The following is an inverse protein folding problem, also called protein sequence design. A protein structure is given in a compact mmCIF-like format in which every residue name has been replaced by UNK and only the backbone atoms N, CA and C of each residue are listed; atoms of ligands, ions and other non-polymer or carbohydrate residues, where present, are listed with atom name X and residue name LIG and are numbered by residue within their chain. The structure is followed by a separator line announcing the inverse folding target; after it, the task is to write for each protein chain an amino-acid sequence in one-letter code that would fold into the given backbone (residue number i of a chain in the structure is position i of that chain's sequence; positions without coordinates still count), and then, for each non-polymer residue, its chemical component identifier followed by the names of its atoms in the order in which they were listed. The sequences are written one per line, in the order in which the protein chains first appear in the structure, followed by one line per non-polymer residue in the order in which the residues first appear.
data_IF_545272260648
#
_entry.id   IF_545272260648
#
_cell.length_a   1.000
_cell.length_b   1.000
_cell.length_c   1.000
_cell.angle_alpha   90.00
_cell.angle_beta   90.00
_cell.angle_gamma   90.00
#
_symmetry.space_group_name_H-M   'P 1'
#
loop_
_entity.id
_entity.type
_entity.pdbx_description
1 polymer ?
#
# COMPACT_ATOMS: atom_id res chain seq x y z
N UNK A 1 -5.04 -45.09 -75.74
CA UNK A 1 -5.45 -44.59 -74.59
C UNK A 1 -4.90 -44.75 -73.56
N UNK A 2 -4.08 -43.90 -73.09
CA UNK A 2 -2.51 -43.96 -72.35
C UNK A 2 -3.44 -43.33 -71.07
N UNK A 3 -3.04 -43.63 -69.52
CA UNK A 3 -3.79 -43.38 -68.86
C UNK A 3 -2.62 -42.40 -68.19
N UNK A 4 -2.88 -41.12 -67.63
CA UNK A 4 -1.84 -40.15 -66.88
C UNK A 4 -1.80 -40.89 -65.24
N UNK A 5 -0.74 -40.61 -64.85
CA UNK A 5 -0.39 -40.79 -63.33
C UNK A 5 -0.84 -39.64 -62.63
N UNK A 6 -1.40 -39.04 -61.26
CA UNK A 6 -1.42 -38.01 -60.96
C UNK A 6 -0.13 -37.86 -59.99
N UNK A 7 0.48 -36.64 -60.31
CA UNK A 7 1.49 -35.53 -59.89
C UNK A 7 1.12 -35.00 -58.61
N UNK A 8 1.71 -35.84 -57.44
CA UNK A 8 1.51 -35.67 -55.42
C UNK A 8 2.64 -34.06 -55.92
N UNK A 9 2.27 -32.95 -55.17
CA UNK A 9 2.52 -31.78 -55.21
C UNK A 9 2.42 -31.80 -53.73
N UNK A 10 4.18 -32.12 -53.07
CA UNK A 10 4.42 -31.98 -51.75
C UNK A 10 4.34 -30.70 -51.37
N UNK A 11 3.07 -30.40 -50.47
CA UNK A 11 3.41 -29.05 -49.73
C UNK A 11 4.59 -28.92 -48.83
N UNK A 12 5.52 -27.55 -48.86
CA UNK A 12 6.31 -27.32 -48.08
C UNK A 12 5.83 -27.64 -46.29
N UNK A 13 6.25 -28.63 -45.72
CA UNK A 13 6.65 -28.80 -43.90
C UNK A 13 6.64 -27.24 -43.51
N UNK A 14 5.92 -26.21 -43.13
CA UNK A 14 6.08 -24.95 -42.59
C UNK A 14 6.77 -25.44 -40.84
N UNK A 15 8.08 -24.92 -40.98
CA UNK A 15 8.95 -24.53 -39.76
C UNK A 15 8.16 -24.15 -38.67
N UNK A 16 8.21 -25.32 -37.54
CA UNK A 16 7.98 -25.13 -36.09
C UNK A 16 8.88 -23.74 -35.82
N UNK A 17 8.54 -22.57 -35.28
CA UNK A 17 8.92 -21.66 -34.83
C UNK A 17 9.65 -21.91 -33.52
N UNK A 18 11.13 -22.72 -33.41
CA UNK A 18 11.38 -22.66 -31.82
C UNK A 18 10.75 -22.27 -30.72
N UNK A 19 10.08 -22.57 -30.08
CA UNK A 19 9.88 -22.23 -28.52
C UNK A 19 10.41 -21.33 -28.13
N UNK A 20 10.16 -20.03 -28.08
CA UNK A 20 10.88 -19.18 -27.38
C UNK A 20 10.73 -19.48 -25.92
N UNK A 21 12.47 -20.49 -25.11
CA UNK A 21 12.51 -20.66 -23.98
C UNK A 21 12.78 -19.60 -23.29
N UNK A 22 11.57 -19.29 -22.40
CA UNK A 22 11.53 -17.95 -21.92
C UNK A 22 12.57 -18.34 -20.61
N UNK A 23 13.30 -17.45 -20.68
CA UNK A 23 14.48 -17.62 -19.14
C UNK A 23 14.08 -17.06 -18.20
N UNK A 24 14.22 -18.21 -16.84
CA UNK A 24 13.43 -17.62 -15.81
C UNK A 24 13.64 -16.25 -15.14
N UNK A 25 12.71 -15.59 -14.51
CA UNK A 25 12.48 -14.44 -14.02
C UNK A 25 13.78 -14.22 -12.91
N UNK A 26 14.77 -13.27 -12.98
CA UNK A 26 15.52 -13.42 -11.53
C UNK A 26 15.34 -11.88 -10.75
N UNK A 27 15.33 -12.36 -9.56
CA UNK A 27 14.68 -12.02 -8.06
C UNK A 27 16.48 -11.13 -7.78
N UNK A 28 16.44 -9.62 -7.57
CA UNK A 28 17.39 -9.17 -6.66
C UNK A 28 17.19 -8.42 -5.86
N UNK A 29 18.42 -8.25 -4.44
CA UNK A 29 17.62 -7.14 -3.73
C UNK A 29 18.49 -5.82 -4.34
N UNK A 30 17.26 -5.02 -4.40
CA UNK A 30 17.37 -3.44 -4.68
C UNK A 30 18.68 -2.79 -3.67
N UNK A 31 18.93 -1.82 -4.53
CA UNK A 31 20.93 -0.88 -3.68
C UNK A 31 20.16 0.44 -4.65
N UNK A 32 20.73 1.47 -3.97
CA UNK A 32 20.40 2.80 -3.89
C UNK A 32 21.07 3.50 -5.80
N UNK A 33 21.52 2.41 -6.28
CA UNK A 33 22.02 2.70 -7.91
C UNK A 33 20.79 1.94 -8.74
N UNK A 34 19.86 1.43 -7.55
CA UNK A 34 18.31 1.46 -9.06
C UNK A 34 17.36 2.43 -8.62
N UNK A 35 17.45 2.85 -7.78
CA UNK A 35 16.27 3.80 -7.00
C UNK A 35 15.49 4.57 -8.16
N UNK A 36 16.67 5.37 -9.17
CA UNK A 36 15.62 5.89 -10.12
C UNK A 36 14.97 4.93 -11.28
N UNK A 37 15.46 4.07 -11.56
CA UNK A 37 14.89 2.69 -12.34
C UNK A 37 13.45 2.08 -11.71
N UNK A 38 13.37 2.05 -10.37
CA UNK A 38 12.82 1.38 -9.21
C UNK A 38 11.30 3.06 -9.57
N UNK A 39 11.73 3.38 -8.89
CA UNK A 39 10.52 4.78 -8.69
C UNK A 39 10.24 4.83 -10.35
N UNK A 40 10.99 5.48 -11.13
CA UNK A 40 10.18 5.17 -12.59
C UNK A 40 9.21 3.99 -13.12
N UNK A 41 9.40 2.72 -12.73
CA UNK A 41 8.51 1.23 -12.71
C UNK A 41 7.42 1.83 -11.40
N UNK A 42 7.79 2.18 -10.76
CA UNK A 42 6.14 2.24 -9.60
C UNK A 42 5.30 3.31 -9.99
N UNK A 43 6.39 4.78 -10.38
CA UNK A 43 5.29 5.81 -10.98
C UNK A 43 4.37 5.13 -12.06
N UNK A 44 4.22 4.42 -12.59
CA UNK A 44 3.68 4.20 -13.72
C UNK A 44 2.33 3.97 -13.27
N UNK A 45 2.14 3.54 -12.31
CA UNK A 45 0.62 2.85 -11.07
C UNK A 45 1.33 3.77 -10.15
N UNK A 46 0.85 4.99 -10.06
CA UNK A 46 0.90 6.01 -8.72
C UNK A 46 0.37 5.88 -7.67
N UNK A 47 -1.11 5.73 -7.92
CA UNK A 47 -2.27 5.51 -6.61
C UNK A 47 -1.79 3.98 -5.68
N UNK A 48 -1.66 2.77 -6.75
CA UNK A 48 -1.45 1.42 -6.23
C UNK A 48 0.27 1.39 -5.81
N UNK A 49 0.83 2.32 -6.02
CA UNK A 49 2.39 2.15 -5.28
C UNK A 49 2.79 3.24 -4.81
N UNK A 50 1.76 3.64 -4.38
CA UNK A 50 1.54 5.28 -3.59
C UNK A 50 2.70 5.09 -2.08
N UNK A 51 2.31 3.12 -1.60
CA UNK A 51 3.42 3.29 0.09
C UNK A 51 5.05 3.33 -0.56
N UNK A 52 5.31 2.23 -1.35
CA UNK A 52 7.10 1.94 -1.66
C UNK A 52 7.52 3.12 -2.41
N UNK A 53 6.51 4.13 -3.16
CA UNK A 53 6.91 5.04 -3.63
C UNK A 53 7.16 6.52 -2.68
N UNK A 54 6.98 5.87 -1.56
CA UNK A 54 6.94 7.45 -0.18
C UNK A 54 8.36 6.55 0.36
N UNK A 55 8.03 5.63 0.82
CA UNK A 55 9.01 4.95 1.37
C UNK A 55 10.09 4.92 1.11
N UNK A 56 10.24 4.78 -0.19
CA UNK A 56 11.83 5.13 -1.09
C UNK A 56 11.91 6.34 -1.13
N UNK A 57 10.86 7.70 -1.50
CA UNK A 57 11.36 9.10 -1.33
C UNK A 57 12.13 9.86 -0.29
N UNK A 58 11.33 9.14 0.91
CA UNK A 58 11.75 9.46 2.49
C UNK A 58 13.13 9.28 2.87
N UNK A 59 13.32 7.68 3.03
CA UNK A 59 14.32 6.57 3.29
C UNK A 59 15.72 5.93 2.22
N UNK A 60 15.00 6.44 0.94
CA UNK A 60 15.77 5.56 0.02
C UNK A 60 15.66 3.86 0.12
N UNK A 61 16.24 2.93 -0.76
CA UNK A 61 15.65 1.89 -0.64
C UNK A 61 16.49 0.99 0.25
N UNK A 62 17.23 1.40 0.93
CA UNK A 62 18.35 0.59 1.31
C UNK A 62 18.51 0.89 3.18
N UNK A 63 17.27 1.63 3.35
CA UNK A 63 17.04 2.23 4.71
C UNK A 63 16.13 1.25 6.10
N UNK A 64 16.73 1.25 7.07
CA UNK A 64 16.17 0.43 8.40
C UNK A 64 14.22 0.76 8.19
N UNK A 65 14.26 2.00 8.18
CA UNK A 65 13.06 2.73 8.38
C UNK A 65 12.58 2.24 7.06
N UNK A 66 12.09 1.41 6.30
CA UNK A 66 11.28 0.92 5.32
C UNK A 66 10.37 -0.41 5.83
N UNK A 67 11.10 -1.23 7.08
CA UNK A 67 11.28 -2.15 8.17
C UNK A 67 11.01 -3.96 6.71
N UNK A 68 11.93 -3.55 6.30
CA UNK A 68 12.18 -4.53 4.86
C UNK A 68 13.00 -4.30 4.08
N UNK A 69 13.00 -5.11 2.74
CA UNK A 69 14.23 -5.10 1.98
C UNK A 69 13.50 -5.02 0.55
N UNK A 70 13.58 -4.01 0.14
CA UNK A 70 13.43 -3.93 -1.81
C UNK A 70 13.81 -5.08 -2.76
N UNK A 71 12.82 -5.76 -3.03
CA UNK A 71 13.57 -6.56 -4.45
C UNK A 71 13.11 -6.28 -6.24
N UNK A 72 14.00 -6.47 -6.68
CA UNK A 72 13.18 -6.62 -8.39
C UNK A 72 13.49 -7.59 -8.67
N UNK A 73 12.68 -7.78 -9.82
CA UNK A 73 12.31 -9.25 -10.60
C UNK A 73 12.47 -8.73 -11.85
N UNK A 74 13.73 -9.26 -12.69
CA UNK A 74 13.83 -8.94 -14.30
C UNK A 74 13.56 -9.80 -15.06
N UNK A 75 13.06 -9.94 -16.71
CA UNK A 75 13.03 -10.52 -17.37
C UNK A 75 14.22 -10.93 -17.87
N UNK A 76 13.89 -12.03 -19.07
CA UNK A 76 15.22 -12.35 -19.53
C UNK A 76 15.92 -11.83 -20.46
N UNK A 77 15.37 -10.45 -20.99
CA UNK A 77 15.84 -9.10 -21.57
C UNK A 77 16.64 -8.38 -20.40
N UNK A 78 16.60 -8.34 -19.40
CA UNK A 78 16.95 -7.42 -18.35
C UNK A 78 16.08 -6.14 -17.42
N UNK A 79 14.85 -6.48 -18.33
CA UNK A 79 13.51 -5.71 -18.11
C UNK A 79 13.33 -5.73 -16.40
N UNK A 80 13.03 -4.33 -15.75
CA UNK A 80 12.22 -4.62 -14.14
C UNK A 80 11.01 -4.87 -14.80
N UNK A 81 10.29 -5.97 -13.96
CA UNK A 81 9.27 -6.80 -14.01
C UNK A 81 8.23 -6.79 -13.12
N UNK A 82 8.90 -6.34 -11.85
CA UNK A 82 8.53 -6.41 -10.96
C UNK A 82 9.24 -5.79 -9.57
N UNK A 83 8.41 -5.17 -8.35
CA UNK A 83 8.93 -4.45 -7.33
C UNK A 83 7.99 -5.01 -6.01
N UNK A 84 9.29 -5.63 -5.53
CA UNK A 84 8.67 -6.19 -3.75
C UNK A 84 9.58 -5.45 -2.88
N UNK A 85 8.60 -4.81 -2.00
CA UNK A 85 9.09 -4.54 -0.42
C UNK A 85 8.72 -6.18 0.61
N UNK A 86 9.38 -6.51 1.09
CA UNK A 86 9.32 -7.70 1.96
C UNK A 86 10.65 -7.90 3.37
N UNK A 87 9.16 -7.78 4.00
CA UNK A 87 9.86 -7.50 5.57
C UNK A 87 8.90 -7.47 6.58
N UNK A 88 8.44 -6.38 7.33
CA UNK A 88 7.14 -6.37 8.60
C UNK A 88 5.76 -6.32 6.95
N UNK A 89 5.86 -5.88 6.38
CA UNK A 89 4.62 -5.78 5.62
C UNK A 89 4.92 -6.32 3.82
N UNK A 90 4.61 -6.68 3.57
CA UNK A 90 4.86 -7.28 1.99
C UNK A 90 4.21 -6.31 0.77
N UNK A 91 4.16 -5.63 0.16
CA UNK A 91 4.16 -4.90 -0.35
C UNK A 91 5.18 -5.53 -2.16
N UNK A 92 3.53 -5.31 -2.87
CA UNK A 92 4.15 -5.90 -4.66
C UNK A 92 3.65 -4.41 -5.51
N UNK A 93 3.87 -4.75 -6.53
CA UNK A 93 3.92 -4.78 -8.00
C UNK A 93 4.68 -5.44 -8.76
N UNK A 94 3.64 -6.42 -9.99
CA UNK A 94 4.19 -7.32 -10.45
C UNK A 94 3.45 -7.31 -11.77
N UNK A 95 4.36 -7.68 -13.32
CA UNK A 95 3.35 -7.44 -14.19
C UNK A 95 3.40 -8.85 -15.24
N UNK A 96 4.03 -9.84 -13.39
CA UNK A 96 4.32 -11.11 -14.37
C UNK A 96 3.59 -12.07 -13.12
N UNK A 97 3.15 -13.52 -13.79
CA UNK A 97 3.22 -14.29 -12.62
C UNK A 97 4.59 -14.94 -11.91
N UNK A 98 5.52 -14.62 -13.14
CA UNK A 98 6.70 -15.40 -12.46
C UNK A 98 7.04 -14.67 -11.49
N UNK A 99 7.12 -12.99 -11.59
CA UNK A 99 7.58 -11.82 -10.68
C UNK A 99 6.82 -12.49 -9.25
N UNK A 100 5.68 -12.53 -9.20
CA UNK A 100 4.55 -12.73 -7.96
C UNK A 100 5.39 -14.07 -7.69
N UNK A 101 5.43 -14.97 -8.09
CA UNK A 101 6.32 -16.60 -7.42
C UNK A 101 7.57 -16.43 -6.79
N UNK A 102 8.59 -15.98 -7.31
CA UNK A 102 9.90 -15.51 -6.86
C UNK A 102 9.54 -14.67 -5.68
N UNK A 103 8.57 -13.27 -5.60
CA UNK A 103 8.29 -12.52 -4.42
C UNK A 103 7.82 -13.54 -3.23
N UNK A 104 6.83 -14.37 -3.40
CA UNK A 104 6.05 -15.49 -2.88
C UNK A 104 7.23 -16.24 -2.14
N UNK A 105 8.16 -16.64 -2.63
CA UNK A 105 9.11 -17.75 -2.03
C UNK A 105 9.98 -17.04 -1.56
N UNK A 106 10.73 -15.54 -1.72
CA UNK A 106 11.32 -14.89 -0.85
C UNK A 106 10.65 -14.18 0.41
N UNK A 107 9.49 -13.92 0.15
CA UNK A 107 8.43 -13.43 1.53
C UNK A 107 8.32 -15.11 2.54
N UNK A 108 8.47 -16.26 1.95
CA UNK A 108 8.06 -17.55 3.00
C UNK A 108 9.33 -17.46 3.92
N UNK A 109 10.37 -16.91 2.90
CA UNK A 109 11.85 -17.13 4.13
C UNK A 109 12.09 -16.06 5.07
N UNK A 110 10.74 -15.04 5.38
CA UNK A 110 10.69 -13.97 6.32
C UNK A 110 9.81 -14.22 7.07
N UNK A 111 10.32 -15.40 8.55
CA UNK A 111 8.91 -15.44 9.46
C UNK A 111 8.83 -14.27 10.49
N UNK A 112 8.54 -13.16 10.03
CA UNK A 112 8.25 -11.90 10.63
C UNK A 112 7.35 -11.15 10.00
N UNK A 113 6.87 -11.80 8.85
CA UNK A 113 5.72 -10.82 7.90
C UNK A 113 4.75 -10.92 8.49
N UNK A 114 4.26 -9.43 8.86
CA UNK A 114 2.99 -9.19 9.62
C UNK A 114 1.70 -9.30 8.73
N UNK A 115 1.69 -8.61 7.31
CA UNK A 115 0.66 -8.30 6.66
C UNK A 115 1.48 -8.45 5.16
N UNK A 116 0.47 -9.05 4.63
CA UNK A 116 0.55 -8.41 2.66
C UNK A 116 -0.65 -7.39 2.48
N UNK A 117 -0.80 -6.37 1.73
CA UNK A 117 -1.55 -5.73 1.32
C UNK A 117 -0.89 -5.24 -0.03
N UNK A 118 -2.11 -5.46 -1.14
CA UNK A 118 -1.70 -4.81 -2.32
C UNK A 118 -3.50 -5.00 -2.99
N UNK A 119 -3.42 -4.65 -4.24
CA UNK A 119 -4.81 -5.09 -5.11
C UNK A 119 -5.22 -6.56 -4.91
N UNK A 120 -6.57 -6.46 -4.40
CA UNK A 120 -6.89 -7.94 -4.23
C UNK A 120 -6.59 -9.18 -5.79
N UNK A 121 -6.74 -8.64 -6.86
CA UNK A 121 -6.72 -9.80 -7.60
C UNK A 121 -4.65 -10.06 -7.35
N UNK A 122 -4.11 -8.67 -7.56
CA UNK A 122 -2.29 -9.56 -7.35
C UNK A 122 -2.11 -10.37 -5.80
N UNK A 123 -3.13 -9.81 -4.64
CA UNK A 123 -3.29 -10.34 -3.79
C UNK A 123 -3.54 -11.89 -3.83
N UNK A 124 -4.25 -12.27 -3.93
CA UNK A 124 -4.99 -13.37 -3.98
C UNK A 124 -4.02 -14.51 -5.28
N UNK A 125 -3.90 -14.04 -6.03
CA UNK A 125 -2.34 -14.57 -7.58
C UNK A 125 -1.23 -14.67 -6.16
N UNK A 126 -0.94 -13.96 -5.70
CA UNK A 126 0.64 -14.10 -4.58
C UNK A 126 -0.16 -15.13 -3.52
N UNK A 127 -1.01 -15.18 -2.77
CA UNK A 127 -1.47 -15.96 -2.01
C UNK A 127 -1.27 -17.48 -2.29
N UNK A 128 -1.97 -17.55 -3.15
CA UNK A 128 -1.48 -19.13 -4.18
C UNK A 128 -0.38 -19.59 -4.15
N UNK A 129 1.02 -18.84 -4.14
CA UNK A 129 2.21 -18.85 -4.64
C UNK A 129 2.81 -19.19 -3.01
N UNK A 130 2.29 -18.55 -2.24
CA UNK A 130 2.52 -18.14 -0.58
C UNK A 130 2.09 -18.92 0.54
N UNK A 131 1.21 -19.19 0.41
CA UNK A 131 -0.08 -20.37 1.78
C UNK A 131 1.06 -21.51 1.71
N UNK A 132 1.06 -22.42 0.80
CA UNK A 132 1.98 -23.58 0.64
C UNK A 132 2.90 -23.94 1.73
N UNK A 133 3.93 -22.92 1.51
CA UNK A 133 4.95 -22.84 3.07
C UNK A 133 4.65 -21.59 3.50
N UNK A 134 4.18 -20.62 3.27
CA UNK A 134 4.55 -19.41 4.53
C UNK A 134 3.41 -19.74 5.50
N UNK A 135 3.08 -18.30 6.31
CA UNK A 135 2.33 -18.06 7.66
C UNK A 135 0.99 -18.06 7.52
N UNK A 136 0.43 -18.25 8.37
CA UNK A 136 -0.81 -18.82 7.73
C UNK A 136 -1.63 -17.18 7.99
N UNK A 137 -3.24 -16.87 7.29
CA UNK A 137 -3.45 -16.14 7.45
C UNK A 137 -4.11 -16.43 9.09
N UNK A 138 -4.23 -14.78 9.46
CA UNK A 138 -5.10 -14.71 11.05
C UNK A 138 -6.35 -13.66 10.48
N UNK A 139 -6.40 -12.76 9.47
CA UNK A 139 -7.52 -11.89 9.46
C UNK A 139 -7.26 -11.43 7.69
N UNK A 140 -8.28 -11.35 6.81
CA UNK A 140 -8.57 -10.86 5.96
C UNK A 140 -9.59 -9.09 5.84
N UNK A 141 -8.88 -8.05 5.44
CA UNK A 141 -9.53 -6.94 5.27
C UNK A 141 -9.75 -6.32 4.06
N UNK A 142 -10.95 -6.36 3.59
CA UNK A 142 -11.44 -5.58 2.44
C UNK A 142 -11.63 -4.53 2.32
N UNK A 143 -10.86 -3.70 1.47
CA UNK A 143 -10.79 -2.00 1.44
C UNK A 143 -11.23 -1.94 -0.14
N UNK A 144 -11.89 -0.40 -0.25
CA UNK A 144 -12.18 0.40 -1.34
C UNK A 144 -11.20 1.52 -1.27
N UNK A 145 -10.08 1.32 -2.28
CA UNK A 145 -9.08 2.25 -2.47
C UNK A 145 -9.94 3.46 -3.27
N UNK A 146 -9.81 4.62 -2.58
CA UNK A 146 -10.84 5.96 -2.78
C UNK A 146 -9.80 6.93 -3.44
N UNK A 147 -10.02 8.03 -4.30
CA UNK A 147 -9.11 9.01 -4.37
C UNK A 147 -10.45 9.99 -5.00
N UNK A 148 -9.37 11.40 -3.97
CA UNK A 148 -9.69 12.74 -4.64
C UNK A 148 -8.66 13.18 -5.76
N UNK A 149 -8.98 14.00 -7.17
CA UNK A 149 -8.07 14.54 -7.62
C UNK A 149 -8.62 16.26 -7.39
N UNK A 150 -9.52 16.89 -6.85
CA UNK A 150 -10.52 17.95 -7.16
C UNK A 150 -10.34 18.33 -5.50
N UNK A 151 -10.33 19.04 -4.77
CA UNK A 151 -10.34 20.10 -3.68
C UNK A 151 -12.58 19.95 -3.49
N UNK A 152 -12.32 19.38 -2.43
CA UNK A 152 -14.51 19.38 -2.10
C UNK A 152 -14.88 20.95 -2.15
N UNK A 153 -15.93 20.75 -3.09
CA UNK A 153 -16.45 21.95 -3.38
C UNK A 153 -16.85 23.34 -2.69
N UNK A 154 -17.18 22.72 -1.53
CA UNK A 154 -17.66 23.52 -0.20
C UNK A 154 -16.47 24.43 0.21
N UNK A 155 -15.98 25.74 0.11
CA UNK A 155 -15.29 26.54 1.33
C UNK A 155 -15.43 26.53 2.13
N UNK A 156 -16.40 26.44 3.08
CA UNK A 156 -17.12 26.89 4.29
C UNK A 156 -16.57 26.39 5.33
N UNK A 157 -16.29 26.82 6.60
CA UNK A 157 -15.51 26.65 7.59
C UNK A 157 -14.44 26.11 7.80
N UNK A 158 -13.35 26.61 7.95
CA UNK A 158 -11.83 26.55 8.91
C UNK A 158 -12.40 25.60 9.82
N UNK A 159 -11.43 24.48 9.73
CA UNK A 159 -11.57 23.65 11.36
C UNK A 159 -9.85 24.42 11.48
N UNK A 160 -10.12 24.89 12.64
CA UNK A 160 -8.44 24.75 13.54
C UNK A 160 -8.12 23.25 13.35
N UNK A 161 -7.77 22.91 12.06
CA UNK A 161 -7.17 21.75 11.69
C UNK A 161 -5.09 22.54 11.57
N UNK A 162 -4.41 21.58 12.07
CA UNK A 162 -3.05 22.37 11.66
C UNK A 162 -2.28 20.70 12.18
N UNK A 163 -1.03 20.63 12.17
CA UNK A 163 0.15 19.82 11.99
C UNK A 163 0.16 19.42 13.66
N UNK A 164 0.27 18.16 13.93
CA UNK A 164 0.43 17.77 14.94
C UNK A 164 2.09 18.40 15.98
N UNK A 165 2.72 18.55 17.32
CA UNK A 165 3.18 18.68 17.38
C UNK A 165 3.67 17.49 18.60
N UNK A 166 4.86 17.41 19.37
CA UNK A 166 4.78 16.43 20.06
C UNK A 166 4.89 16.77 21.49
N UNK A 167 3.69 17.98 22.09
CA UNK A 167 2.86 17.93 23.12
C UNK A 167 1.54 16.93 23.00
N UNK A 168 1.31 16.93 21.79
CA UNK A 168 -0.04 15.81 21.16
C UNK A 168 0.56 14.63 21.12
N UNK A 169 1.66 14.00 21.36
CA UNK A 169 2.08 12.75 21.07
C UNK A 169 1.12 11.99 22.29
N UNK A 170 1.02 12.48 23.45
CA UNK A 170 0.37 11.55 24.91
C UNK A 170 -1.15 11.59 24.03
N UNK A 171 -1.94 12.16 23.16
CA UNK A 171 -3.12 12.36 22.78
C UNK A 171 -3.48 11.38 21.50
N UNK A 172 -2.18 10.96 20.49
CA UNK A 172 -2.17 10.60 19.20
C UNK A 172 -2.01 8.67 19.54
N UNK A 173 -0.92 8.69 20.32
CA UNK A 173 -0.77 7.80 20.30
C UNK A 173 -1.88 6.38 21.20
N UNK A 174 -2.71 6.54 22.44
CA UNK A 174 -3.90 5.55 22.42
C UNK A 174 -4.79 5.88 21.11
N UNK A 175 -5.40 6.66 20.59
CA UNK A 175 -6.15 6.27 19.44
C UNK A 175 -5.60 5.61 18.27
N UNK A 176 -3.97 6.27 18.05
CA UNK A 176 -3.65 5.28 16.92
C UNK A 176 -3.40 3.56 17.03
N UNK A 177 -3.36 3.42 18.51
CA UNK A 177 -3.25 2.15 19.22
C UNK A 177 -4.87 1.27 19.03
N UNK A 178 -5.95 2.04 19.37
CA UNK A 178 -7.00 1.72 19.43
C UNK A 178 -7.50 1.21 17.83
N UNK A 179 -6.96 2.18 16.82
CA UNK A 179 -7.16 1.64 15.51
C UNK A 179 -6.75 0.72 14.63
N UNK A 180 -5.85 0.65 15.40
CA UNK A 180 -4.65 -0.63 14.93
C UNK A 180 -4.98 -1.63 15.58
N UNK A 181 -5.52 -1.67 16.71
CA UNK A 181 -6.39 -3.09 17.55
C UNK A 181 -7.37 -3.38 16.70
N UNK A 182 -8.66 -2.32 16.41
CA UNK A 182 -9.77 -2.49 15.61
C UNK A 182 -9.55 -3.00 14.06
N UNK A 183 -8.36 -2.72 13.86
CA UNK A 183 -7.96 -3.24 12.25
C UNK A 183 -7.35 -4.82 12.31
N UNK A 184 -6.21 -5.04 12.86
CA UNK A 184 -5.76 -6.08 13.12
C UNK A 184 -5.73 -7.19 14.34
N UNK A 185 -6.44 -6.73 14.72
CA UNK A 185 -6.79 -8.07 16.14
C UNK A 185 -5.41 -7.72 17.44
N UNK A 186 -4.55 -6.64 16.85
CA UNK A 186 -3.63 -6.55 17.63
C UNK A 186 -2.99 -5.41 18.32
N UNK A 187 -2.99 -5.41 19.70
CA UNK A 187 -3.02 -3.75 20.78
C UNK A 187 -1.13 -4.08 20.42
N UNK A 188 -1.00 -2.55 19.44
CA UNK A 188 0.42 -2.13 19.90
C UNK A 188 1.35 -1.80 20.99
N UNK A 189 0.52 -1.49 21.58
CA UNK A 189 0.92 -0.99 22.92
C UNK A 189 1.56 -2.56 23.80
N UNK A 190 0.54 -3.30 24.02
CA UNK A 190 0.72 -4.67 24.14
C UNK A 190 2.31 -5.40 24.00
N UNK A 191 2.25 -5.18 22.70
CA UNK A 191 3.58 -5.98 21.65
C UNK A 191 4.89 -5.55 21.59
N UNK A 192 4.95 -4.04 21.21
CA UNK A 192 5.95 -3.32 21.62
C UNK A 192 5.70 -1.82 21.29
N UNK A 193 5.39 -1.54 22.94
CA UNK A 193 5.41 -0.24 23.36
C UNK A 193 5.90 0.87 23.15
N UNK A 194 7.11 0.60 23.27
CA UNK A 194 8.34 1.74 22.82
C UNK A 194 8.33 2.15 21.54
N UNK A 195 8.19 0.92 20.18
CA UNK A 195 9.13 1.33 19.01
C UNK A 195 7.67 1.80 18.69
N UNK A 196 6.05 0.98 18.72
CA UNK A 196 4.76 1.71 18.38
C UNK A 196 4.81 3.91 18.90
N UNK A 197 5.34 3.93 20.17
CA UNK A 197 5.63 5.22 20.26
C UNK A 197 6.66 5.71 19.74
N UNK A 198 7.77 5.60 19.43
CA UNK A 198 8.91 6.29 18.27
C UNK A 198 8.57 6.71 17.30
N UNK A 199 7.58 5.44 16.45
CA UNK A 199 7.09 5.49 15.13
C UNK A 199 6.14 6.55 14.94
N UNK A 200 4.93 6.73 16.26
CA UNK A 200 3.89 7.88 16.37
C UNK A 200 4.53 9.47 16.52
N UNK A 201 5.83 9.22 17.32
CA UNK A 201 6.84 10.28 17.26
C UNK A 201 7.39 10.70 16.46
N UNK A 202 7.59 9.69 15.57
CA UNK A 202 8.56 10.26 14.21
C UNK A 202 7.76 10.35 13.22
N UNK A 203 6.83 10.32 13.06
CA UNK A 203 5.15 10.72 12.15
C UNK A 203 5.30 12.28 12.76
N UNK A 204 4.98 12.81 13.75
CA UNK A 204 4.70 14.16 14.42
C UNK A 204 6.18 14.80 13.68
N UNK A 205 7.36 14.74 14.28
CA UNK A 205 8.53 15.50 13.69
C UNK A 205 8.56 15.19 12.19
N UNK A 206 8.30 14.33 11.37
CA UNK A 206 8.11 14.00 9.84
C UNK A 206 7.19 15.17 9.48
N UNK A 207 5.98 16.07 10.17
CA UNK A 207 4.94 16.99 10.05
C UNK A 207 4.41 16.24 9.16
N UNK A 208 3.89 14.99 9.41
CA UNK A 208 3.06 13.92 8.37
C UNK A 208 1.44 13.27 9.87
N UNK A 209 1.93 14.10 10.69
CA UNK A 209 0.27 13.74 11.92
C UNK A 209 -0.42 15.19 11.64
N UNK A 210 -1.70 15.34 11.26
CA UNK A 210 -2.96 16.22 11.34
C UNK A 210 -3.72 16.01 12.34
N UNK A 211 -4.04 17.07 13.18
CA UNK A 211 -4.76 16.79 14.74
C UNK A 211 -6.09 18.40 14.66
N UNK A 212 -6.76 18.01 15.54
CA UNK A 212 -7.79 18.96 15.71
C UNK A 212 -7.99 18.66 16.78
N UNK A 213 -7.95 19.85 17.97
CA UNK A 213 -7.34 19.59 19.17
C UNK A 213 -8.28 20.25 19.94
N UNK A 214 -9.43 20.19 20.69
CA UNK A 214 -10.18 21.52 21.53
C UNK A 214 -10.61 20.73 23.16
N UNK A 215 -10.42 21.65 23.85
CA UNK A 215 -10.62 21.36 25.43
C UNK A 215 -9.79 20.56 25.81
N UNK A 216 -8.73 20.25 25.57
CA UNK A 216 -7.35 19.15 25.62
C UNK A 216 -7.90 17.52 25.24
N UNK A 217 -8.76 17.34 24.44
CA UNK A 217 -9.32 16.34 23.67
C UNK A 217 -9.55 16.40 22.12
N UNK A 218 -8.71 15.36 22.10
CA UNK A 218 -8.19 15.22 20.45
C UNK A 218 -9.46 14.70 19.34
N UNK A 219 -10.04 16.06 18.61
CA UNK A 219 -11.17 15.51 18.15
C UNK A 219 -11.21 14.98 16.56
N UNK A 220 -10.47 15.15 15.98
CA UNK A 220 -9.96 14.73 14.89
C UNK A 220 -8.25 14.54 14.20
N UNK A 221 -7.76 13.63 13.83
CA UNK A 221 -6.98 13.07 13.30
C UNK A 221 -6.47 12.51 11.97
N UNK A 222 -5.57 12.75 11.00
CA UNK A 222 -5.21 11.94 10.06
C UNK A 222 -3.72 11.67 9.80
N UNK A 223 -3.32 10.70 9.41
CA UNK A 223 -1.81 10.61 9.42
C UNK A 223 -1.32 10.13 7.24
N UNK A 224 -0.31 11.51 7.42
CA UNK A 224 0.27 11.13 5.58
C UNK A 224 1.06 9.63 5.54
N UNK A 225 1.28 9.27 5.04
CA UNK A 225 1.74 8.00 5.13
C UNK A 225 3.01 8.18 3.89
N UNK A 226 2.48 8.36 2.84
CA UNK A 226 3.17 8.68 1.17
C UNK A 226 2.89 10.15 1.15
N UNK A 227 3.88 10.80 0.28
CA UNK A 227 3.45 12.17 -0.24
C UNK A 227 4.59 12.16 -0.99
N UNK A 228 3.70 12.08 -2.66
CA UNK A 228 4.37 12.12 -3.83
C UNK A 228 3.84 13.52 -4.29
N UNK A 229 4.45 13.89 -5.67
CA UNK A 229 3.57 14.72 -6.43
C UNK A 229 2.93 14.33 -6.98
N UNK A 230 2.74 12.71 -7.12
CA UNK A 230 1.63 12.33 -7.97
C UNK A 230 0.23 11.56 -6.91
N UNK A 231 1.03 11.48 -5.87
CA UNK A 231 -0.48 10.78 -4.68
C UNK A 231 0.22 11.20 -3.72
N UNK A 232 -0.69 12.03 -2.69
CA UNK A 232 -0.70 11.73 -1.52
C UNK A 232 -1.52 10.29 -0.25
N UNK A 233 -1.09 9.10 0.26
CA UNK A 233 -1.91 8.60 0.63
C UNK A 233 -2.44 8.88 2.09
N UNK A 234 -3.41 8.83 2.52
CA UNK A 234 -3.86 8.85 3.74
C UNK A 234 -4.10 7.78 4.97
N UNK A 235 -3.97 7.81 5.79
CA UNK A 235 -4.19 6.48 6.97
C UNK A 235 -4.99 7.19 8.42
N UNK A 236 -5.27 6.56 9.34
CA UNK A 236 -5.25 6.83 10.72
C UNK A 236 -6.77 8.23 11.07
N UNK A 237 -7.73 7.78 9.92
CA UNK A 237 -8.49 9.29 9.79
C UNK A 237 -9.73 9.14 10.63
N UNK A 238 -9.89 9.66 11.81
CA UNK A 238 -10.30 9.31 13.06
C UNK A 238 -10.77 10.61 13.53
N UNK A 239 -12.03 10.83 13.77
CA UNK A 239 -13.50 11.40 14.30
C UNK A 239 -13.73 10.74 16.01
N UNK A 240 -13.25 11.62 16.86
CA UNK A 240 -13.62 10.91 18.23
C UNK A 240 -15.31 10.81 18.23
N UNK A 241 -15.68 9.83 19.20
CA UNK A 241 -16.71 9.32 19.27
C UNK A 241 -18.10 10.33 19.28
N UNK A 242 -17.56 11.34 20.36
CA UNK A 242 -18.46 12.29 21.04
C UNK A 242 -18.74 12.80 19.75
N UNK A 243 -17.79 13.51 19.18
CA UNK A 243 -17.70 14.72 18.04
C UNK A 243 -18.59 14.08 16.76
N UNK A 244 -18.83 13.12 16.51
CA UNK A 244 -19.30 12.45 15.35
C UNK A 244 -20.21 12.62 14.93
N UNK A 245 -20.56 13.09 13.44
CA UNK A 245 -22.32 13.70 12.73
C UNK A 245 -22.34 15.23 13.30
N UNK A 246 -21.57 15.84 13.72
CA UNK A 246 -21.07 17.56 13.64
C UNK A 246 -20.52 17.81 13.26
N UNK A 247 -20.30 17.17 11.46
CA UNK A 247 -19.52 17.94 10.44
C UNK A 247 -18.10 18.23 10.79
N UNK A 248 -17.31 18.11 12.03
CA UNK A 248 -15.55 18.20 12.16
C UNK A 248 -15.42 17.08 10.85
N UNK A 249 -15.48 15.90 10.63
CA UNK A 249 -15.04 15.34 10.16
C UNK A 249 -14.63 15.23 8.67
N UNK A 250 -15.62 16.00 8.00
CA UNK A 250 -15.96 17.02 6.76
C UNK A 250 -15.46 17.86 6.85
N UNK A 251 -15.34 18.84 7.88
CA UNK A 251 -14.75 20.21 7.77
C UNK A 251 -13.10 20.11 8.02
N UNK A 252 -12.22 18.95 8.85
CA UNK A 252 -11.18 18.93 9.01
C UNK A 252 -10.62 18.04 7.60
N UNK A 253 -10.98 17.44 7.37
CA UNK A 253 -10.96 16.43 5.85
C UNK A 253 -10.52 17.45 4.41
N UNK A 254 -11.53 18.48 4.59
CA UNK A 254 -11.60 19.06 3.58
C UNK A 254 -10.57 20.04 3.54
N UNK A 255 -10.58 20.41 4.42
CA UNK A 255 -9.44 21.87 4.75
C UNK A 255 -8.07 20.96 4.59
N UNK A 256 -8.01 19.40 5.44
CA UNK A 256 -6.62 19.23 4.66
C UNK A 256 -6.37 18.39 3.21
N UNK A 257 -6.96 17.74 2.38
CA UNK A 257 -7.33 17.47 1.08
C UNK A 257 -7.34 19.06 0.42
N UNK A 258 -7.78 19.87 0.69
CA UNK A 258 -7.36 21.49 0.18
C UNK A 258 -5.80 22.02 0.02
N UNK A 259 -4.91 21.70 1.33
CA UNK A 259 -3.81 21.74 1.25
C UNK A 259 -2.75 20.78 0.69
N UNK A 260 -3.19 19.87 0.46
CA UNK A 260 -2.09 18.07 0.42
C UNK A 260 -2.38 18.64 -1.32
N UNK A 261 -3.99 18.92 -1.82
CA UNK A 261 -3.91 19.17 -3.58
C UNK A 261 -3.04 20.33 -4.11
N UNK A 262 -2.38 20.86 -3.15
CA UNK A 262 -2.17 22.39 -3.35
C UNK A 262 -0.74 21.84 -4.31
N UNK A 263 0.15 20.91 -3.85
CA UNK A 263 1.44 20.33 -4.40
C UNK A 263 1.32 18.47 -4.78
N UNK A 264 0.29 17.99 -4.71
CA UNK A 264 -0.04 16.37 -5.23
C UNK A 264 -1.19 16.47 -6.49
N UNK A 265 -1.11 15.77 -7.26
CA UNK A 265 -2.41 15.64 -8.37
C UNK A 265 -3.50 14.60 -7.60
N UNK A 266 -2.90 14.01 -6.72
CA UNK A 266 -4.53 13.25 -5.74
C UNK A 266 -4.06 12.98 -4.50
N UNK A 267 -5.04 12.74 -3.86
CA UNK A 267 -5.16 12.37 -2.24
C UNK A 267 -6.30 10.69 -2.00
N UNK A 268 -5.52 9.93 -1.59
CA UNK A 268 -6.17 8.46 -1.67
C UNK A 268 -6.09 8.29 -0.31
N UNK A 269 -7.01 6.96 -0.29
CA UNK A 269 -7.00 6.74 1.04
C UNK A 269 -7.88 5.05 0.94
N UNK A 270 -7.34 3.83 1.93
CA UNK A 270 -7.99 2.70 1.74
C UNK A 270 -9.34 2.68 2.85
N UNK A 271 -10.33 2.00 2.39
CA UNK A 271 -11.71 2.10 3.39
C UNK A 271 -12.24 0.94 3.44
N UNK A 272 -12.46 0.18 4.32
CA UNK A 272 -13.07 -0.84 4.72
C UNK A 272 -14.22 -0.98 4.07
N UNK A 273 -13.98 -2.57 3.50
CA UNK A 273 -15.44 -2.54 2.61
C UNK A 273 -16.76 -2.93 3.24
N UNK A 274 -16.48 -2.98 4.85
CA UNK A 274 -17.98 -3.46 5.76
C UNK A 274 -18.24 -1.93 6.33
N UNK A 275 -17.32 -1.05 6.21
CA UNK A 275 -17.80 0.23 6.30
C UNK A 275 -18.41 1.66 6.05
N UNK A 276 -19.54 0.94 5.32
CA UNK A 276 -20.49 1.30 4.58
C UNK A 276 -20.47 2.83 4.70
N UNK A 277 -21.03 3.50 6.03
CA UNK A 277 -20.83 4.71 6.41
C UNK A 277 -19.62 5.94 6.23
N UNK A 278 -18.37 4.82 6.19
CA UNK A 278 -17.75 6.03 5.82
C UNK A 278 -17.08 5.71 4.69
N UNK A 279 -17.46 4.80 3.72
CA UNK A 279 -17.25 5.14 2.17
C UNK A 279 -18.10 5.85 1.79
N UNK A 280 -19.60 6.27 2.02
CA UNK A 280 -20.22 7.19 2.10
C UNK A 280 -20.11 8.73 2.38
N UNK A 281 -19.30 8.69 3.42
CA UNK A 281 -18.57 9.93 3.71
C UNK A 281 -17.40 10.58 2.83
N UNK A 282 -16.75 9.69 2.22
CA UNK A 282 -15.51 10.19 1.14
C UNK A 282 -16.45 10.13 0.10
N UNK A 283 -16.87 9.62 -0.72
CA UNK A 283 -18.06 9.99 -1.52
C UNK A 283 -18.75 11.54 -1.98
N UNK A 284 -19.13 11.88 -0.56
CA UNK A 284 -19.80 13.10 -0.11
C UNK A 284 -18.37 13.98 -0.29
N UNK A 285 -17.93 13.89 0.13
CA UNK A 285 -16.17 14.78 -0.04
C UNK A 285 -15.47 14.53 -1.27
N UNK A 286 -16.19 14.26 -2.53
CA UNK A 286 -15.65 13.85 -4.35
C UNK A 286 -15.01 12.82 -4.03
N UNK A 287 -14.42 11.73 -3.20
CA UNK A 287 -13.58 10.76 -3.63
C UNK A 287 -14.40 9.78 -4.41
N UNK A 288 -13.69 9.16 -5.56
CA UNK A 288 -14.51 8.27 -6.41
C UNK A 288 -13.60 6.94 -5.49
N UNK A 289 -13.95 5.88 -6.68
CA UNK A 289 -13.53 4.73 -6.29
C UNK A 289 -12.81 3.70 -7.58
N UNK A 290 -11.49 3.11 -6.85
CA UNK A 290 -10.62 3.35 -8.23
C UNK A 290 -10.12 1.52 -8.20
N UNK A 291 -10.37 0.91 -6.91
CA UNK A 291 -9.72 -0.69 -7.17
C UNK A 291 -10.37 -1.43 -5.93
N UNK A 292 -10.30 -2.66 -5.23
CA UNK A 292 -10.38 -3.26 -4.22
C UNK A 292 -9.00 -3.59 -3.84
N UNK A 293 -8.68 -3.41 -3.01
CA UNK A 293 -7.48 -4.32 -1.98
C UNK A 293 -7.96 -5.11 -0.93
N UNK A 294 -7.09 -6.06 -0.89
CA UNK A 294 -6.89 -7.43 0.50
C UNK A 294 -5.78 -6.88 1.16
N UNK A 295 -5.78 -6.39 2.58
CA UNK A 295 -4.86 -6.37 3.36
C UNK A 295 -5.27 -8.24 4.41
N UNK A 296 -3.92 -8.95 3.91
CA UNK A 296 -3.92 -10.07 4.93
C UNK A 296 -2.77 -10.21 6.15
N UNK A 297 -3.62 -10.12 6.91
CA UNK A 297 -2.57 -10.31 8.78
C UNK A 297 -2.21 -11.53 8.54
N UNK A 298 -1.31 -11.92 9.00
CA UNK A 298 -0.45 -13.21 9.45
C UNK A 298 -0.43 -13.58 10.66
N UNK A 299 -0.31 -15.03 10.46
CA UNK A 299 0.06 -15.41 12.28
C UNK A 299 1.47 -14.86 12.41
N UNK A 300 1.78 -14.32 13.16
CA UNK A 300 3.19 -14.33 13.42
C UNK A 300 3.59 -15.13 14.59
N UNK A 301 4.13 -16.93 14.96
CA UNK A 301 4.76 -17.01 16.25
C UNK A 301 5.55 -16.09 17.12
N UNK A 302 4.33 -15.93 17.90
CA UNK A 302 4.74 -14.96 19.06
C UNK A 302 6.03 -16.19 19.50
N UNK A 303 7.40 -15.28 19.52
CA UNK A 303 8.14 -15.94 20.49
C UNK A 303 7.27 -15.74 22.17
N UNK A 304 7.38 -17.15 22.74
CA UNK A 304 6.88 -17.27 23.62
C UNK A 304 8.21 -16.84 24.81
N UNK A 305 8.39 -15.49 24.94
CA UNK A 305 9.84 -15.22 26.03
C UNK A 305 9.54 -15.22 27.31
#
# INVERSE_FOLDING_TARGET
MIAESPTFIEQPITAISPLSIRQPAVTTRLRKENETEVLRFLTERPLHNAVMTGLIRDNGLESKFNRGTFYGCRDGSDALVGVALIGHGVFIDARCDDALQEFARLAQEFPRVHLLMGEQDVVERFWKYYAPHGQSKSRLCREVLLQLSEPPARPDDSANLRLAHLWDLSRVVPVHATMAFEESGVNPLLVDPVGFRQRCRRRIEERRTWVLVEHDKLIFKADVISDSPEVVYLEGICVHPEYRRQRYGSKCLAQLTRSLLGHTRSVSVLVNEERRPAQEFFKQLGFVSRGLYDTIFLRTETALV
#
